data_IF_632344976946
#
_entry.id   IF_632344976946
#
_cell.length_a   1.000
_cell.length_b   1.000
_cell.length_c   1.000
_cell.angle_alpha   90.00
_cell.angle_beta   90.00
_cell.angle_gamma   90.00
#
_symmetry.space_group_name_H-M   'P 1'
#
loop_
_entity.id
_entity.type
_entity.pdbx_description
1 polymer ?
#
# COMPACT_ATOMS: atom_id res chain seq x y z
N UNK A 1 -32.55 -31.65 -18.44
CA UNK A 1 -31.48 -30.42 -18.72
C UNK A 1 -31.99 -28.62 -18.53
N UNK A 2 -32.82 -28.58 -17.48
CA UNK A 2 -33.44 -27.10 -17.19
C UNK A 2 -33.39 -26.72 -15.88
N UNK A 3 -32.51 -27.53 -15.20
CA UNK A 3 -32.03 -27.26 -13.79
C UNK A 3 -30.94 -27.03 -13.38
N UNK A 4 -29.81 -27.54 -14.45
CA UNK A 4 -28.69 -27.04 -14.36
C UNK A 4 -28.43 -25.44 -14.47
N UNK A 5 -29.14 -24.86 -15.21
CA UNK A 5 -28.90 -23.30 -15.93
C UNK A 5 -29.22 -22.49 -14.98
N UNK A 6 -30.28 -22.68 -13.99
CA UNK A 6 -30.90 -21.53 -13.25
C UNK A 6 -30.18 -21.89 -12.13
N UNK A 7 -29.31 -22.69 -11.70
CA UNK A 7 -28.18 -23.01 -10.51
C UNK A 7 -27.09 -21.59 -10.88
N UNK A 8 -26.35 -21.77 -12.16
CA UNK A 8 -25.18 -20.98 -12.00
C UNK A 8 -25.76 -19.03 -12.37
N UNK A 9 -26.82 -19.02 -12.38
CA UNK A 9 -27.26 -17.10 -12.05
C UNK A 9 -27.39 -16.59 -11.03
N UNK A 10 -27.91 -18.02 -10.30
CA UNK A 10 -27.62 -17.18 -8.74
C UNK A 10 -26.63 -16.89 -7.77
N UNK A 11 -25.60 -18.03 -8.49
CA UNK A 11 -24.49 -17.65 -7.52
C UNK A 11 -23.38 -17.31 -8.13
N UNK A 12 -23.57 -16.05 -9.17
CA UNK A 12 -22.98 -15.12 -9.57
C UNK A 12 -22.58 -14.13 -8.69
N UNK A 13 -23.43 -12.78 -7.88
CA UNK A 13 -23.40 -12.07 -6.78
C UNK A 13 -21.85 -11.60 -5.64
N UNK A 14 -22.12 -13.74 -5.48
CA UNK A 14 -21.61 -13.72 -4.57
C UNK A 14 -20.07 -14.10 -4.71
N UNK A 15 -19.64 -14.29 -5.63
CA UNK A 15 -18.31 -14.35 -6.61
C UNK A 15 -17.89 -13.21 -6.64
N UNK A 16 -18.51 -12.10 -6.63
CA UNK A 16 -18.03 -10.87 -7.06
C UNK A 16 -17.65 -10.02 -5.73
N UNK A 17 -18.30 -10.20 -4.46
CA UNK A 17 -17.98 -9.41 -3.50
C UNK A 17 -16.64 -10.05 -2.68
N UNK A 18 -16.74 -11.43 -3.03
CA UNK A 18 -15.41 -11.72 -2.23
C UNK A 18 -14.12 -11.52 -3.19
N UNK A 19 -13.82 -11.69 -4.13
CA UNK A 19 -13.13 -11.20 -4.82
C UNK A 19 -12.52 -9.59 -4.85
N UNK A 20 -13.55 -8.90 -4.24
CA UNK A 20 -12.67 -7.57 -4.37
C UNK A 20 -11.78 -7.27 -2.88
N UNK A 21 -13.14 -7.69 -2.00
CA UNK A 21 -12.08 -7.76 -0.04
C UNK A 21 -10.81 -8.56 -0.65
N UNK A 22 -10.68 -9.75 -1.11
CA UNK A 22 -9.49 -9.95 -1.24
C UNK A 22 -8.31 -9.48 -2.10
N UNK A 23 -8.67 -8.51 -3.18
CA UNK A 23 -7.82 -7.73 -3.75
C UNK A 23 -7.12 -7.10 -2.52
N UNK A 24 -8.08 -6.20 -2.56
CA UNK A 24 -7.94 -5.17 -1.25
C UNK A 24 -6.65 -5.59 -0.24
N UNK A 25 -6.69 -7.10 0.38
CA UNK A 25 -6.45 -7.38 1.60
C UNK A 25 -4.51 -7.97 0.88
N UNK A 26 -4.70 -8.47 -0.31
CA UNK A 26 -3.74 -8.82 -0.86
C UNK A 26 -2.46 -8.03 -1.43
N UNK A 27 -3.20 -6.54 -2.08
CA UNK A 27 -2.48 -5.63 -1.89
C UNK A 27 -1.85 -5.08 -0.55
N UNK A 28 -2.96 -4.82 0.43
CA UNK A 28 -2.37 -4.29 1.68
C UNK A 28 -1.21 -5.08 2.81
N UNK A 29 -1.22 -6.63 2.44
CA UNK A 29 0.02 -7.83 2.95
C UNK A 29 0.78 -7.42 1.78
N UNK A 30 0.58 -7.11 0.83
CA UNK A 30 1.91 -6.83 -0.62
C UNK A 30 2.85 -5.54 0.02
N UNK A 31 2.06 -4.62 0.49
CA UNK A 31 2.59 -3.16 0.78
C UNK A 31 2.97 -3.49 2.03
N UNK A 32 2.71 -4.33 3.34
CA UNK A 32 2.70 -4.59 4.41
C UNK A 32 4.42 -5.13 4.51
N UNK A 33 4.54 -6.46 3.81
CA UNK A 33 5.55 -7.40 3.68
C UNK A 33 6.72 -6.23 3.00
N UNK A 34 6.55 -4.80 2.28
CA UNK A 34 7.66 -4.14 1.38
C UNK A 34 8.20 -2.98 2.72
N UNK A 35 7.20 -2.79 3.29
CA UNK A 35 7.45 -1.74 4.32
C UNK A 35 8.52 -2.66 5.52
N UNK A 36 7.80 -3.85 6.09
CA UNK A 36 8.76 -4.84 6.46
C UNK A 36 10.81 -4.84 5.94
N UNK A 37 10.44 -4.67 4.52
CA UNK A 37 11.82 -5.12 4.26
C UNK A 37 12.14 -3.72 4.00
N UNK A 38 11.70 -2.50 3.49
CA UNK A 38 12.49 -1.26 3.59
C UNK A 38 12.62 -1.11 5.07
N UNK A 39 12.01 -1.42 6.15
CA UNK A 39 12.56 -1.18 7.43
C UNK A 39 13.95 -2.14 7.93
N UNK A 40 14.38 -3.62 7.26
CA UNK A 40 14.84 -4.31 7.38
C UNK A 40 16.24 -3.49 6.71
N UNK A 41 16.08 -3.23 5.82
CA UNK A 41 17.15 -2.53 4.64
C UNK A 41 17.75 -1.49 5.87
N UNK A 42 17.02 -0.85 6.10
CA UNK A 42 17.56 0.67 6.50
C UNK A 42 18.19 0.27 7.66
N UNK A 43 17.69 -0.30 8.88
CA UNK A 43 18.65 -1.46 9.97
C UNK A 43 19.87 -1.55 9.64
N UNK A 44 19.70 -3.06 8.63
CA UNK A 44 21.03 -4.03 8.29
C UNK A 44 21.71 -3.22 7.56
N UNK A 45 21.68 -1.60 6.57
CA UNK A 45 22.58 -1.06 5.85
C UNK A 45 22.73 0.35 6.78
N UNK A 46 22.52 0.36 7.95
CA UNK A 46 22.41 2.16 8.66
C UNK A 46 22.00 3.16 8.14
N UNK A 47 21.52 3.00 7.13
CA UNK A 47 21.23 4.01 5.79
C UNK A 47 19.64 4.18 5.79
N UNK A 48 19.12 5.70 5.68
CA UNK A 48 17.67 6.15 5.82
C UNK A 48 17.07 4.97 4.36
N UNK A 49 16.04 4.56 4.71
CA UNK A 49 15.24 3.80 3.29
C UNK A 49 13.78 4.44 3.05
N UNK A 50 13.53 4.53 1.91
CA UNK A 50 12.04 5.52 2.02
C UNK A 50 11.52 4.74 0.96
N UNK A 51 10.32 4.46 0.85
CA UNK A 51 9.17 4.21 0.37
C UNK A 51 8.02 4.65 -0.14
N UNK A 52 7.93 5.60 -1.26
CA UNK A 52 7.03 6.12 -2.21
C UNK A 52 6.60 6.30 -3.61
N UNK A 53 5.42 6.47 -3.97
CA UNK A 53 5.42 6.46 -5.85
C UNK A 53 6.33 7.84 -6.19
N UNK A 54 6.62 7.45 -7.01
CA UNK A 54 7.85 8.40 -7.68
C UNK A 54 6.95 9.19 -9.13
N UNK A 55 7.13 10.90 -9.16
CA UNK A 55 6.81 11.20 -10.40
C UNK A 55 8.11 11.93 -10.50
N UNK A 56 8.92 12.05 -11.94
CA UNK A 56 10.23 12.73 -12.13
C UNK A 56 11.10 12.69 -10.60
N UNK A 57 11.39 11.12 -10.23
CA UNK A 57 12.15 10.85 -9.35
C UNK A 57 11.96 11.95 -7.77
N UNK A 58 10.33 12.34 -7.38
CA UNK A 58 10.27 12.74 -6.35
C UNK A 58 9.09 12.22 -5.39
N UNK A 59 9.26 11.79 -4.42
CA UNK A 59 7.88 11.19 -3.84
C UNK A 59 6.73 12.04 -4.10
N UNK A 60 5.36 11.11 -4.06
CA UNK A 60 4.18 12.25 -4.39
C UNK A 60 2.76 11.70 -3.54
N UNK A 61 1.64 11.46 -3.55
CA UNK A 61 0.68 11.59 -3.15
C UNK A 61 0.34 10.02 -3.80
N UNK A 62 0.58 10.03 -4.79
CA UNK A 62 -0.15 9.14 -5.59
C UNK A 62 0.13 7.12 -5.41
N UNK A 63 -0.50 7.24 -4.56
CA UNK A 63 0.23 6.01 -3.72
C UNK A 63 -0.29 4.56 -3.93
N UNK A 64 -1.89 4.90 -5.59
CA UNK A 64 -2.06 3.78 -6.27
C UNK A 64 -1.27 3.68 -6.40
N UNK A 65 0.04 4.31 -7.39
CA UNK A 65 0.74 3.81 -8.71
C UNK A 65 2.01 2.77 -7.86
N UNK A 66 2.71 2.81 -8.74
CA UNK A 66 3.89 1.72 -8.33
C UNK A 66 4.67 2.73 -7.67
N UNK A 67 5.08 1.67 -6.37
CA UNK A 67 5.92 2.20 -5.52
C UNK A 67 7.05 2.16 -5.67
N UNK A 68 8.45 2.91 -5.11
CA UNK A 68 10.01 2.51 -5.44
C UNK A 68 10.07 2.13 -3.73
N UNK A 69 11.00 1.39 -3.67
CA UNK A 69 12.07 1.41 -2.58
C UNK A 69 13.19 2.00 -2.84
N UNK A 70 13.73 2.72 -1.98
CA UNK A 70 14.99 3.56 -2.21
C UNK A 70 15.92 3.94 -0.89
N UNK A 71 17.28 3.86 -1.42
CA UNK A 71 18.00 4.40 0.26
C UNK A 71 18.09 6.03 -0.23
N UNK A 72 17.72 6.96 0.88
CA UNK A 72 17.44 8.04 0.78
C UNK A 72 18.15 8.70 1.67
N UNK A 73 19.59 9.02 1.21
CA UNK A 73 20.62 9.70 1.80
C UNK A 73 20.73 10.66 3.07
N UNK A 74 20.09 12.01 1.92
CA UNK A 74 20.05 13.06 2.48
C UNK A 74 18.57 13.23 2.81
N UNK A 75 17.41 12.35 2.80
CA UNK A 75 16.21 12.21 3.55
C UNK A 75 15.15 13.01 2.65
N UNK A 76 15.62 13.02 1.48
CA UNK A 76 14.71 14.35 0.90
C UNK A 76 13.61 14.02 0.14
N UNK A 77 12.94 12.22 0.46
CA UNK A 77 11.98 12.17 -0.22
C UNK A 77 11.71 12.19 -1.99
N UNK A 78 13.24 12.18 -2.09
CA UNK A 78 13.92 12.23 -3.58
C UNK A 78 14.53 10.88 -3.94
N UNK A 79 14.58 10.21 -5.34
CA UNK A 79 15.52 9.46 -5.27
C UNK A 79 16.40 10.29 -6.19
N UNK A 80 17.58 10.39 -5.46
CA UNK A 80 19.00 11.05 -6.55
C UNK A 80 20.00 10.38 -7.14
N UNK A 81 20.96 11.24 -7.94
CA UNK A 81 22.56 10.13 -8.17
C UNK A 81 23.14 9.25 -7.11
N UNK A 82 22.94 9.72 -5.88
CA UNK A 82 23.79 8.83 -4.96
C UNK A 82 22.77 8.05 -4.20
N UNK A 83 21.38 7.76 -4.59
CA UNK A 83 20.61 6.79 -3.94
C UNK A 83 20.48 5.31 -4.66
N UNK A 84 20.09 3.76 -4.34
CA UNK A 84 20.05 3.00 -5.20
C UNK A 84 18.71 2.61 -5.20
N UNK A 85 17.35 2.27 -6.02
CA UNK A 85 16.41 1.62 -6.51
C UNK A 85 16.59 0.26 -5.78
N UNK A 86 16.02 -0.16 -5.16
CA UNK A 86 15.94 -1.45 -4.11
C UNK A 86 15.21 -2.79 -4.30
N UNK A 87 14.18 -1.99 -4.82
CA UNK A 87 12.55 -2.80 -5.00
C UNK A 87 11.71 -1.77 -5.58
N UNK A 88 10.74 -2.18 -6.20
CA UNK A 88 9.51 -1.90 -6.66
C UNK A 88 8.12 -2.98 -6.54
N UNK A 89 7.34 -2.00 -5.97
CA UNK A 89 5.71 -3.00 -5.91
C UNK A 89 4.41 -1.88 -6.91
N UNK A 90 4.24 -3.18 -7.87
CA UNK A 90 2.78 -2.79 -8.57
C UNK A 90 2.45 -1.79 -8.17
N UNK A 91 1.36 -0.90 -8.84
CA UNK A 91 0.41 0.04 -8.37
C UNK A 91 -0.68 -1.08 -8.40
N UNK A 92 -1.93 -0.34 -8.02
CA UNK A 92 -3.08 -1.18 -7.41
C UNK A 92 -3.49 -1.36 -8.45
N UNK A 93 -4.85 -1.49 -8.85
CA UNK A 93 -6.04 -1.24 -9.88
C UNK A 93 -6.38 -0.01 -10.28
N UNK A 94 -6.50 0.68 -10.97
CA UNK A 94 -7.30 1.97 -11.25
C UNK A 94 -8.61 2.20 -10.89
N UNK A 95 -9.35 1.26 -10.90
CA UNK A 95 -10.91 1.32 -10.32
C UNK A 95 -10.51 1.38 -8.87
N UNK A 96 -9.65 1.69 -8.09
CA UNK A 96 -9.31 1.27 -6.74
C UNK A 96 -8.56 2.69 -6.17
N UNK A 97 -9.21 2.86 -5.00
CA UNK A 97 -7.94 4.04 -4.31
C UNK A 97 -7.11 3.91 -3.08
N UNK A 98 -6.28 4.19 -3.05
CA UNK A 98 -5.03 3.76 -1.63
C UNK A 98 -4.44 5.37 -1.60
N UNK A 99 -4.92 5.73 0.05
CA UNK A 99 -4.18 6.75 -0.11
C UNK A 99 -3.66 6.93 1.68
N UNK A 100 -2.90 7.84 1.40
CA UNK A 100 -1.70 7.20 3.26
C UNK A 100 -1.84 9.29 3.32
N UNK A 101 -1.85 9.80 4.56
CA UNK A 101 -1.26 11.26 4.60
C UNK A 101 -0.20 11.72 4.53
N UNK A 102 0.89 11.15 4.16
CA UNK A 102 2.14 11.81 3.53
C UNK A 102 2.98 11.08 2.48
N UNK A 103 3.80 11.90 1.49
CA UNK A 103 4.40 11.49 0.53
C UNK A 103 4.66 10.14 0.19
N UNK A 104 6.12 10.10 1.55
CA UNK A 104 6.76 8.92 1.74
C UNK A 104 6.75 8.46 3.02
N UNK A 105 7.17 6.90 3.28
CA UNK A 105 7.67 6.94 4.62
C UNK A 105 8.99 6.12 4.32
N UNK A 106 9.31 6.98 4.98
CA UNK A 106 11.01 7.04 5.23
C UNK A 106 11.52 6.39 6.61
N UNK A 107 12.16 4.85 6.24
CA UNK A 107 12.88 4.42 7.43
C UNK A 107 13.97 4.54 8.19
N UNK A 108 14.33 4.80 8.64
CA UNK A 108 15.44 5.48 10.06
C UNK A 108 16.73 4.20 10.36
N UNK A 109 18.04 4.21 10.41
CA UNK A 109 18.43 3.42 10.52
C UNK A 109 17.97 2.36 11.72
N UNK A 110 17.73 3.14 13.03
CA UNK A 110 17.04 2.58 14.33
C UNK A 110 16.17 1.80 13.95
N UNK A 111 15.18 1.60 12.60
CA UNK A 111 14.33 0.83 12.27
C UNK A 111 12.64 1.92 12.66
N UNK A 112 12.93 3.11 13.42
CA UNK A 112 11.71 4.02 13.57
C UNK A 112 11.22 4.90 12.34
N UNK A 113 10.46 5.65 12.15
CA UNK A 113 9.82 6.48 10.96
C UNK A 113 10.73 7.53 11.12
N UNK A 114 11.15 8.64 10.10
CA UNK A 114 11.22 9.90 9.99
C UNK A 114 10.46 10.62 10.90
N UNK A 115 10.74 11.26 11.74
CA UNK A 115 9.62 12.44 11.93
C UNK A 115 8.00 12.20 12.35
N UNK A 116 7.29 12.57 11.76
CA UNK A 116 5.59 12.26 12.02
C UNK A 116 5.26 11.83 10.98
N UNK A 117 5.61 10.49 10.21
CA UNK A 117 5.88 9.44 9.04
C UNK A 117 4.62 8.80 9.56
N UNK A 118 4.27 8.60 10.32
CA UNK A 118 2.92 7.41 10.89
C UNK A 118 1.84 8.04 10.26
N UNK A 119 1.00 7.19 10.11
CA UNK A 119 -0.41 7.24 9.23
C UNK A 119 -0.39 5.76 9.03
N UNK A 120 -1.90 5.83 8.56
CA UNK A 120 -3.03 4.34 7.97
C UNK A 120 -3.14 4.73 6.52
N UNK A 121 -2.47 3.94 6.03
CA UNK A 121 -3.10 3.42 4.64
C UNK A 121 -5.30 3.23 4.81
N UNK A 122 -5.61 3.48 3.78
CA UNK A 122 -7.07 3.33 3.45
C UNK A 122 -6.71 2.87 2.00
N UNK A 123 -7.11 1.48 1.52
CA UNK A 123 -8.19 1.29 0.35
C UNK A 123 -8.98 1.06 0.61
N UNK A 124 -9.79 1.70 -0.80
CA UNK A 124 -11.09 1.24 -1.33
C UNK A 124 -11.07 0.56 -2.24
N UNK A 125 -12.50 -0.16 -2.51
CA UNK A 125 -12.63 -0.73 -3.84
C UNK A 125 -13.74 -0.24 -4.42
N UNK A 126 -14.05 -0.09 -5.76
CA UNK A 126 -15.42 0.56 -6.17
C UNK A 126 -16.47 -1.21 -6.33
N UNK A 127 -17.59 -0.50 -5.54
CA UNK A 127 -18.64 -2.14 -5.90
C UNK A 127 -19.15 -1.33 -7.05
N UNK A 128 -19.66 -2.85 -7.92
CA UNK A 128 -20.82 -2.25 -9.37
C UNK A 128 -22.37 -1.74 -8.45
N UNK A 129 -22.63 -2.01 -7.36
CA UNK A 129 -23.89 -2.33 -7.13
C UNK A 129 -24.04 -1.66 -5.34
N UNK A 130 -22.95 -0.97 -4.85
CA UNK A 130 -23.45 -0.45 -3.56
C UNK A 130 -22.12 0.89 -3.19
N UNK A 131 -22.22 1.09 -1.65
CA UNK A 131 -21.06 1.71 -1.06
C UNK A 131 -19.72 1.02 -1.10
N UNK A 132 -18.39 1.74 -1.44
CA UNK A 132 -17.04 1.00 -1.65
C UNK A 132 -16.78 0.92 -0.22
N UNK A 133 -16.46 -0.11 -0.24
CA UNK A 133 -15.67 -1.35 0.61
C UNK A 133 -13.95 -0.92 1.46
N UNK A 134 -13.23 -1.09 2.11
CA UNK A 134 -12.26 -1.24 2.16
C UNK A 134 -11.19 -1.70 3.51
N UNK A 135 -10.00 -1.48 3.23
CA UNK A 135 -9.35 -2.35 4.47
C UNK A 135 -8.00 -1.27 4.68
N UNK A 136 -7.81 -1.24 5.62
CA UNK A 136 -6.61 -0.45 6.45
C UNK A 136 -5.41 -0.50 7.28
N UNK A 137 -4.34 -0.32 6.83
CA UNK A 137 -3.20 -0.86 6.98
C UNK A 137 -2.14 0.59 7.65
N UNK A 138 -2.36 0.55 9.24
CA UNK A 138 -2.12 1.54 10.29
C UNK A 138 -0.47 1.21 10.28
N UNK A 139 0.51 2.16 9.62
CA UNK A 139 2.05 2.21 10.41
C UNK A 139 2.54 3.16 11.86
N UNK A 140 2.77 3.23 12.81
CA UNK A 140 3.57 3.36 13.68
C UNK A 140 4.31 3.80 13.46
N UNK A 141 4.89 5.02 14.41
CA UNK A 141 6.34 5.49 14.69
C UNK A 141 7.61 4.31 14.53
N UNK A 142 7.04 3.54 15.60
CA UNK A 142 8.15 2.86 15.47
C UNK A 142 8.25 1.83 14.67
N UNK A 143 7.68 1.78 13.59
CA UNK A 143 7.94 1.16 12.46
C UNK A 143 6.47 -0.15 12.30
N UNK A 144 6.25 -0.33 12.99
CA UNK A 144 5.15 -1.61 13.38
C UNK A 144 4.17 -1.30 12.74
N UNK A 145 3.24 -1.73 11.56
CA UNK A 145 2.45 -2.01 10.71
C UNK A 145 1.55 -2.84 11.42
N UNK A 146 0.05 -2.70 10.77
CA UNK A 146 -1.44 -3.22 11.02
C UNK A 146 -2.26 -3.54 10.62
N UNK A 147 -3.29 -4.50 9.74
CA UNK A 147 -3.74 -4.47 9.06
C UNK A 147 -5.44 -4.90 9.79
N UNK A 148 -6.83 -3.77 9.34
CA UNK A 148 -7.86 -3.95 10.35
C UNK A 148 -8.66 -3.52 8.90
N UNK A 149 -10.03 -3.75 9.38
CA UNK A 149 -11.19 -3.15 8.20
C UNK A 149 -11.27 -1.57 8.35
N UNK A 150 -11.71 -1.52 7.46
CA UNK A 150 -12.30 0.49 7.65
C UNK A 150 -13.48 0.79 7.20
N UNK A 151 -14.22 1.64 7.99
CA UNK A 151 -15.56 2.25 7.43
C UNK A 151 -15.05 3.76 6.57
N UNK A 152 -13.65 4.30 6.25
CA UNK A 152 -13.13 5.60 5.56
C UNK A 152 -13.62 5.76 4.38
N UNK A 153 -14.10 4.51 3.70
CA UNK A 153 -14.42 4.67 2.68
C UNK A 153 -15.69 5.49 1.56
N UNK A 154 -16.45 5.85 2.67
CA UNK A 154 -17.83 6.32 2.41
C UNK A 154 -17.42 7.75 2.23
#
# INVERSE_FOLDING_TARGET
>A
MALLSVLLLLAAPAVHSITEMDRAKQALVALDRHLTLTRLHAVTHQTPVTICPLVSNRCTHLWHQELTVFTDRDERAALDKKDVKLMVLSGIRNSDTLDYPRSAITFKHTGTLKGFGNGTFVYCTQRLSGAPIGLALSVSVVGRSRLRETKKCV
#
